data_IF_051397100148
#
_entry.id   IF_051397100148
#
_cell.length_a   1.000
_cell.length_b   1.000
_cell.length_c   1.000
_cell.angle_alpha   90.00
_cell.angle_beta   90.00
_cell.angle_gamma   90.00
#
_symmetry.space_group_name_H-M   'P 1'
#
loop_
_entity.id
_entity.type
_entity.pdbx_description
1 polymer ?
#
# COMPACT_ATOMS: atom_id res chain seq x y z
N UNK A 1 8.16 -45.13 -57.47
CA UNK A 1 9.16 -46.06 -57.29
C UNK A 1 9.88 -45.88 -55.99
N UNK A 2 9.30 -46.65 -55.06
CA UNK A 2 9.84 -47.66 -55.15
C UNK A 2 10.86 -48.12 -54.79
N UNK A 3 11.69 -48.56 -53.34
CA UNK A 3 11.33 -49.69 -52.34
C UNK A 3 10.89 -49.81 -51.10
N UNK A 4 9.83 -50.49 -50.57
CA UNK A 4 9.73 -50.77 -49.30
C UNK A 4 10.72 -52.32 -48.82
N UNK A 5 11.06 -51.92 -47.62
CA UNK A 5 11.40 -53.83 -47.46
C UNK A 5 10.58 -53.68 -45.88
N UNK A 6 9.79 -54.53 -45.56
CA UNK A 6 9.15 -54.84 -44.61
C UNK A 6 9.69 -55.94 -44.02
N UNK A 7 9.71 -56.63 -42.83
CA UNK A 7 9.99 -58.43 -42.69
C UNK A 7 9.50 -57.60 -41.37
N UNK A 8 8.80 -58.76 -40.71
CA UNK A 8 7.87 -59.23 -39.31
C UNK A 8 8.46 -60.47 -38.91
N UNK A 9 8.80 -61.06 -37.88
CA UNK A 9 8.24 -62.26 -37.17
C UNK A 9 8.77 -61.82 -35.48
N UNK A 10 7.73 -62.41 -35.05
CA UNK A 10 7.85 -63.04 -33.27
C UNK A 10 8.83 -63.70 -33.14
N UNK A 11 9.50 -64.08 -32.30
CA UNK A 11 9.15 -65.66 -30.94
C UNK A 11 10.27 -65.14 -30.18
N UNK A 12 9.62 -65.23 -28.75
CA UNK A 12 9.92 -66.19 -27.85
C UNK A 12 10.46 -65.45 -26.31
N UNK A 13 10.27 -65.14 -25.26
CA UNK A 13 11.16 -66.08 -23.91
C UNK A 13 12.64 -64.83 -23.71
N UNK A 14 12.71 -64.64 -22.78
CA UNK A 14 12.78 -64.60 -20.98
C UNK A 14 13.05 -64.26 -20.39
N UNK A 15 12.91 -63.70 -18.90
CA UNK A 15 12.93 -63.48 -17.75
C UNK A 15 12.59 -62.34 -16.86
N UNK A 16 11.44 -62.48 -16.07
CA UNK A 16 11.48 -61.82 -15.09
C UNK A 16 12.34 -61.44 -14.45
N UNK A 17 12.65 -60.27 -13.46
CA UNK A 17 13.90 -59.93 -12.80
C UNK A 17 12.71 -58.32 -11.73
N UNK A 18 12.44 -58.71 -10.24
CA UNK A 18 11.65 -57.46 -9.91
C UNK A 18 13.12 -56.84 -9.26
N UNK A 19 12.94 -55.89 -8.42
CA UNK A 19 13.78 -54.92 -8.10
C UNK A 19 12.70 -53.68 -7.55
N UNK A 20 12.42 -53.79 -6.48
CA UNK A 20 11.49 -52.71 -5.58
C UNK A 20 12.78 -51.92 -5.44
N UNK A 21 13.27 -50.73 -5.41
CA UNK A 21 14.28 -49.63 -5.00
C UNK A 21 13.60 -48.45 -4.09
N UNK A 22 13.92 -49.16 -2.50
CA UNK A 22 13.18 -47.64 -1.79
C UNK A 22 14.23 -46.77 -1.79
N UNK A 23 13.22 -45.30 -1.77
CA UNK A 23 14.59 -44.15 -1.93
C UNK A 23 14.90 -43.93 -0.03
N UNK A 24 16.30 -43.96 0.19
CA UNK A 24 16.61 -43.28 1.32
C UNK A 24 16.31 -41.58 1.35
N UNK A 25 15.99 -40.78 2.81
CA UNK A 25 16.15 -39.47 2.82
C UNK A 25 17.91 -39.69 3.35
N UNK A 26 18.16 -38.42 3.20
CA UNK A 26 19.62 -38.09 3.85
C UNK A 26 19.35 -37.00 5.41
N UNK A 27 20.42 -36.88 6.04
CA UNK A 27 20.07 -36.73 7.76
C UNK A 27 20.29 -35.20 8.06
N UNK A 28 19.26 -34.70 8.52
CA UNK A 28 19.09 -33.41 9.30
C UNK A 28 18.39 -33.43 10.52
N UNK A 29 18.55 -34.33 11.13
CA UNK A 29 17.65 -34.76 12.14
C UNK A 29 18.52 -35.39 13.29
N UNK A 30 19.49 -34.54 13.86
CA UNK A 30 20.34 -35.27 15.01
C UNK A 30 21.22 -33.62 15.59
N UNK A 31 21.24 -33.03 15.25
CA UNK A 31 22.13 -31.65 15.51
C UNK A 31 21.17 -30.62 16.65
N UNK A 32 20.41 -31.28 16.78
CA UNK A 32 19.45 -30.04 17.60
C UNK A 32 19.08 -30.23 19.03
N UNK A 33 19.58 -31.79 19.32
CA UNK A 33 18.89 -32.30 20.57
C UNK A 33 20.27 -32.19 21.76
N UNK A 34 21.23 -31.22 21.46
CA UNK A 34 22.46 -30.97 22.50
C UNK A 34 22.76 -29.48 23.39
N UNK A 35 22.17 -28.52 22.46
CA UNK A 35 22.46 -27.29 23.07
C UNK A 35 20.83 -26.30 23.37
N UNK A 36 19.81 -27.13 23.80
CA UNK A 36 18.83 -26.63 24.09
C UNK A 36 18.89 -25.94 25.42
N UNK A 37 19.72 -27.04 26.36
CA UNK A 37 19.53 -26.55 28.06
C UNK A 37 20.34 -25.31 28.50
N UNK A 38 21.57 -24.95 27.41
CA UNK A 38 22.35 -24.03 28.58
C UNK A 38 21.79 -22.36 28.04
N UNK A 39 20.92 -22.04 26.94
CA UNK A 39 20.64 -20.97 26.25
C UNK A 39 19.36 -20.94 27.16
N UNK A 40 18.03 -21.15 28.47
CA UNK A 40 17.06 -21.13 28.99
C UNK A 40 18.17 -20.59 30.36
N UNK A 41 19.48 -20.93 30.73
CA UNK A 41 19.45 -20.58 32.39
C UNK A 41 20.56 -18.84 32.02
N UNK A 42 20.60 -18.47 30.70
CA UNK A 42 21.63 -17.22 30.27
C UNK A 42 19.91 -15.85 30.51
N UNK A 43 18.71 -16.64 30.32
CA UNK A 43 18.13 -15.26 29.82
C UNK A 43 17.13 -14.95 31.59
N UNK A 44 17.29 -15.96 32.53
CA UNK A 44 17.13 -15.43 34.07
C UNK A 44 17.75 -14.43 34.95
N UNK A 45 19.10 -14.31 34.21
CA UNK A 45 20.13 -13.22 35.00
C UNK A 45 19.32 -11.81 35.06
N UNK A 46 18.81 -11.62 33.18
CA UNK A 46 18.56 -9.80 33.39
C UNK A 46 17.15 -9.59 32.94
N UNK A 47 16.62 -9.08 34.38
CA UNK A 47 14.89 -9.42 34.55
C UNK A 47 14.32 -8.45 33.02
N UNK A 48 13.65 -9.01 32.26
CA UNK A 48 12.81 -8.22 31.55
C UNK A 48 11.34 -9.29 31.07
N UNK A 49 10.41 -8.40 31.14
CA UNK A 49 8.62 -8.92 30.62
C UNK A 49 8.64 -10.38 29.58
N UNK A 50 8.01 -11.08 29.68
CA UNK A 50 8.17 -12.46 28.95
C UNK A 50 6.77 -12.62 28.26
N UNK A 51 7.14 -11.64 27.07
CA UNK A 51 6.26 -11.66 25.31
C UNK A 51 7.37 -12.49 24.11
N UNK A 52 8.03 -12.83 24.53
CA UNK A 52 9.06 -13.19 23.08
C UNK A 52 9.13 -14.67 23.35
N UNK A 53 9.07 -15.62 24.04
CA UNK A 53 9.40 -17.13 24.19
C UNK A 53 8.13 -18.26 23.78
N UNK A 54 7.18 -17.64 23.50
CA UNK A 54 5.73 -18.33 23.28
C UNK A 54 5.58 -18.75 21.58
N UNK A 55 6.21 -18.33 21.00
CA UNK A 55 6.29 -18.58 19.41
C UNK A 55 6.79 -19.75 18.99
N UNK A 56 7.86 -20.42 19.48
CA UNK A 56 8.51 -21.58 19.20
C UNK A 56 7.70 -23.41 19.19
N UNK A 57 7.08 -23.01 20.23
CA UNK A 57 6.77 -24.51 20.80
C UNK A 57 5.05 -24.66 20.86
N UNK A 58 4.54 -24.78 19.64
CA UNK A 58 3.01 -24.98 18.98
C UNK A 58 3.18 -25.87 18.15
N UNK A 59 3.50 -26.72 18.10
CA UNK A 59 2.86 -27.06 16.45
C UNK A 59 2.27 -29.44 16.64
N UNK A 60 2.80 -29.41 18.44
CA UNK A 60 2.19 -30.91 18.46
C UNK A 60 1.70 -30.31 19.84
N UNK A 61 0.19 -30.56 20.20
CA UNK A 61 -0.51 -31.42 20.69
C UNK A 61 -2.15 -31.47 20.83
N UNK A 62 -2.93 -31.95 19.76
CA UNK A 62 -4.44 -32.09 19.73
C UNK A 62 -4.70 -32.65 20.44
N UNK A 63 -5.42 -31.85 21.87
CA UNK A 63 -6.58 -32.19 22.79
C UNK A 63 -8.01 -31.46 22.39
N UNK A 64 -8.96 -32.04 22.67
CA UNK A 64 -10.38 -31.41 22.74
C UNK A 64 -10.38 -30.29 24.14
N UNK A 65 -10.89 -29.39 23.98
CA UNK A 65 -11.75 -28.01 24.93
C UNK A 65 -11.90 -26.85 24.07
N UNK A 66 -13.82 -26.95 24.24
CA UNK A 66 -14.70 -25.88 23.05
C UNK A 66 -14.43 -24.56 23.83
N UNK A 67 -14.08 -24.17 24.93
CA UNK A 67 -14.17 -23.15 25.48
C UNK A 67 -13.26 -22.34 25.69
N UNK A 68 -12.28 -21.84 24.95
CA UNK A 68 -11.14 -21.02 24.99
C UNK A 68 -11.17 -20.35 23.14
N UNK A 69 -12.30 -20.21 22.06
CA UNK A 69 -12.07 -19.83 21.04
C UNK A 69 -12.32 -18.71 20.69
N UNK A 70 -12.73 -17.89 21.77
CA UNK A 70 -13.67 -16.43 20.99
C UNK A 70 -12.59 -15.25 20.77
N UNK A 71 -11.36 -15.16 21.23
CA UNK A 71 -10.43 -14.09 21.47
C UNK A 71 -9.29 -14.61 19.90
N UNK A 72 -8.90 -16.14 19.90
CA UNK A 72 -8.16 -16.35 18.81
C UNK A 72 -8.88 -15.92 17.78
N UNK A 73 -10.01 -16.04 17.46
CA UNK A 73 -11.15 -16.13 16.44
C UNK A 73 -11.21 -14.80 15.71
N UNK A 74 -10.55 -13.73 16.14
CA UNK A 74 -10.93 -12.21 15.48
C UNK A 74 -9.27 -11.83 15.00
N UNK A 75 -8.36 -12.29 14.93
CA UNK A 75 -6.63 -12.15 14.36
C UNK A 75 -7.09 -13.35 12.90
N UNK A 76 -7.35 -14.57 13.27
CA UNK A 76 -7.91 -15.36 12.01
C UNK A 76 -8.69 -14.75 10.87
N UNK A 77 -9.61 -14.00 11.29
CA UNK A 77 -10.50 -13.70 9.88
C UNK A 77 -10.12 -12.94 8.85
N UNK A 78 -8.80 -12.80 8.41
CA UNK A 78 -8.33 -12.26 7.29
C UNK A 78 -7.89 -13.65 6.42
N UNK A 79 -7.51 -14.88 6.69
CA UNK A 79 -6.34 -15.73 6.12
C UNK A 79 -7.27 -16.81 5.70
N UNK A 80 -8.22 -17.69 6.39
CA UNK A 80 -8.62 -18.47 5.86
C UNK A 80 -10.78 -18.79 5.95
N UNK A 81 -10.64 -17.87 5.01
CA UNK A 81 -12.60 -18.11 4.57
C UNK A 81 -12.10 -17.76 2.80
N UNK A 82 -12.56 -19.38 2.10
CA UNK A 82 -12.37 -19.47 0.83
C UNK A 82 -13.64 -18.95 0.24
N UNK A 83 -13.79 -17.68 0.82
CA UNK A 83 -14.77 -16.45 0.10
C UNK A 83 -13.71 -15.53 0.39
N UNK A 84 -12.99 -15.52 -0.79
CA UNK A 84 -12.17 -14.15 -1.29
C UNK A 84 -13.13 -13.36 -1.92
N UNK A 85 -13.18 -12.27 -1.26
CA UNK A 85 -14.08 -11.42 -2.44
C UNK A 85 -13.61 -11.03 -3.71
N UNK A 86 -14.00 -11.59 -4.77
CA UNK A 86 -13.70 -11.05 -6.34
C UNK A 86 -13.32 -9.75 -6.25
N UNK A 87 -12.45 -9.58 -7.34
CA UNK A 87 -11.80 -8.36 -7.45
C UNK A 87 -12.77 -7.04 -7.77
N UNK A 88 -14.27 -7.91 -8.08
CA UNK A 88 -15.43 -7.18 -8.68
C UNK A 88 -15.78 -6.83 -7.82
N UNK A 89 -16.09 -7.66 -6.18
CA UNK A 89 -16.79 -7.56 -4.94
C UNK A 89 -16.32 -6.37 -4.04
N UNK A 90 -14.69 -6.17 -4.18
CA UNK A 90 -13.64 -4.97 -3.70
C UNK A 90 -13.74 -3.73 -4.51
N UNK A 91 -14.28 -3.74 -5.56
CA UNK A 91 -14.32 -2.62 -6.70
C UNK A 91 -15.16 -2.59 -7.43
N UNK A 92 -16.97 -3.13 -7.21
CA UNK A 92 -17.75 -2.81 -8.27
C UNK A 92 -17.67 -2.36 -9.06
N UNK A 93 -17.62 -2.89 -10.04
CA UNK A 93 -17.60 -1.85 -11.17
C UNK A 93 -19.15 -1.26 -11.84
N UNK A 94 -19.41 0.12 -12.37
CA UNK A 94 -20.28 0.78 -12.66
C UNK A 94 -21.08 1.19 -11.68
N UNK A 95 -21.19 0.97 -10.22
CA UNK A 95 -21.34 1.84 -9.29
C UNK A 95 -20.24 2.56 -8.51
N UNK A 96 -20.64 3.92 -8.30
CA UNK A 96 -19.49 4.46 -7.13
C UNK A 96 -19.70 4.58 -5.83
N UNK A 97 -19.50 3.87 -5.17
CA UNK A 97 -19.29 3.24 -3.89
C UNK A 97 -19.76 5.18 -2.87
N UNK A 98 -20.23 5.77 -2.49
CA UNK A 98 -20.66 7.11 -1.73
C UNK A 98 -19.57 6.97 -0.49
N UNK A 99 -19.77 5.97 0.54
CA UNK A 99 -19.36 5.66 1.41
C UNK A 99 -17.98 4.54 1.68
N UNK A 100 -17.42 5.13 0.65
CA UNK A 100 -15.51 4.55 0.71
C UNK A 100 -15.03 4.63 1.51
N UNK A 101 -15.00 6.18 1.94
CA UNK A 101 -14.02 6.51 3.17
C UNK A 101 -14.67 6.02 4.55
N UNK A 102 -16.06 5.70 4.95
CA UNK A 102 -16.52 5.25 5.82
C UNK A 102 -17.02 6.71 6.58
N UNK A 103 -16.83 7.91 6.08
CA UNK A 103 -17.68 8.83 6.53
C UNK A 103 -18.63 9.39 6.44
N UNK A 104 -19.61 8.87 5.47
CA UNK A 104 -20.91 9.30 5.41
C UNK A 104 -21.60 10.05 6.98
N UNK A 105 -22.51 11.27 6.48
CA UNK A 105 -22.78 11.23 7.50
C UNK A 105 -23.76 10.79 8.67
N UNK A 106 -24.56 9.62 8.20
CA UNK A 106 -24.97 8.99 8.97
C UNK A 106 -24.22 7.40 9.92
N UNK A 107 -23.07 7.56 8.89
CA UNK A 107 -21.85 6.83 9.40
C UNK A 107 -21.17 7.29 10.38
N UNK A 108 -21.23 8.60 10.88
CA UNK A 108 -20.89 9.30 11.75
C UNK A 108 -21.52 9.52 12.95
N UNK A 109 -22.69 9.46 12.84
CA UNK A 109 -24.14 9.38 13.74
C UNK A 109 -23.95 8.15 15.08
N UNK A 110 -23.90 8.96 15.93
CA UNK A 110 -23.54 7.86 17.38
C UNK A 110 -24.74 7.05 17.82
N UNK A 111 -24.93 5.65 17.60
CA UNK A 111 -26.65 4.69 17.38
C UNK A 111 -27.53 4.71 18.50
N UNK A 112 -26.35 5.45 20.00
CA UNK A 112 -27.31 5.32 21.41
C UNK A 112 -28.25 6.52 20.91
N UNK A 113 -27.41 7.89 20.56
CA UNK A 113 -28.18 8.65 20.39
C UNK A 113 -29.49 8.84 19.06
N UNK A 114 -29.04 8.12 18.29
CA UNK A 114 -29.67 7.99 16.91
C UNK A 114 -31.37 7.50 17.31
N UNK A 115 -31.48 6.33 18.39
CA UNK A 115 -32.27 5.56 18.41
C UNK A 115 -33.11 6.28 19.98
N UNK A 116 -32.69 7.10 20.12
CA UNK A 116 -33.26 8.10 21.37
C UNK A 116 -33.97 9.25 20.50
N UNK A 117 -33.70 9.68 19.95
CA UNK A 117 -34.20 10.85 18.71
C UNK A 117 -34.92 10.31 18.25
N UNK A 118 -36.28 11.64 18.03
CA UNK A 118 -37.25 11.50 17.02
C UNK A 118 -36.70 11.84 15.65
N UNK A 119 -37.83 12.31 14.33
CA UNK A 119 -37.36 12.03 13.19
C UNK A 119 -36.55 13.49 13.02
N UNK A 120 -36.99 14.44 13.84
CA UNK A 120 -36.11 15.83 14.09
C UNK A 120 -34.53 15.54 14.60
N UNK A 121 -34.63 15.52 15.50
CA UNK A 121 -33.24 15.13 15.99
C UNK A 121 -32.80 14.36 15.30
N UNK A 122 -32.76 13.45 14.56
CA UNK A 122 -31.98 12.06 13.39
C UNK A 122 -31.78 12.78 12.78
N UNK A 123 -32.49 14.18 11.78
CA UNK A 123 -31.94 15.29 10.60
C UNK A 123 -30.73 16.05 10.92
N UNK A 124 -30.88 16.91 12.30
CA UNK A 124 -30.12 17.61 13.34
C UNK A 124 -28.54 16.57 13.35
N UNK A 125 -28.71 15.44 14.18
CA UNK A 125 -27.61 14.35 14.05
C UNK A 125 -26.53 14.44 12.47
N UNK A 126 -27.48 14.29 11.67
CA UNK A 126 -27.16 14.01 10.14
C UNK A 126 -26.72 15.33 9.65
N UNK A 127 -27.30 16.04 10.17
CA UNK A 127 -26.58 17.80 9.67
C UNK A 127 -25.83 18.11 10.46
N UNK A 128 -25.75 18.00 11.80
CA UNK A 128 -24.28 18.08 12.60
C UNK A 128 -22.97 17.48 11.69
N UNK A 129 -22.89 16.11 11.07
CA UNK A 129 -21.93 15.23 10.88
C UNK A 129 -21.78 15.29 9.17
N UNK A 130 -22.42 16.75 8.75
CA UNK A 130 -22.01 16.86 7.33
C UNK A 130 -20.55 17.77 7.19
N UNK A 131 -19.97 16.73 6.45
CA UNK A 131 -18.62 17.83 5.66
C UNK A 131 -19.19 18.68 5.17
N UNK A 132 -18.67 19.95 5.45
CA UNK A 132 -18.93 21.13 4.65
C UNK A 132 -17.56 22.24 3.51
N UNK A 133 -16.36 21.00 3.73
CA UNK A 133 -15.29 21.61 2.97
C UNK A 133 -14.82 21.02 1.97
N UNK A 134 -14.05 21.21 1.20
CA UNK A 134 -13.70 20.71 -0.16
C UNK A 134 -11.81 20.39 0.84
N UNK A 135 -11.64 19.05 0.14
CA UNK A 135 -9.89 19.08 0.27
C UNK A 135 -9.32 18.85 -0.87
N UNK A 136 -8.18 19.51 -0.96
CA UNK A 136 -7.49 19.46 -2.46
C UNK A 136 -6.28 18.83 -1.70
N UNK A 137 -6.13 17.09 -2.53
CA UNK A 137 -4.40 16.72 -2.14
C UNK A 137 -4.01 16.70 -3.52
N UNK A 138 -2.69 17.61 -3.22
CA UNK A 138 -1.67 17.89 -4.29
C UNK A 138 -0.61 16.68 -3.70
N UNK A 139 -0.40 15.71 -4.82
CA UNK A 139 0.83 14.34 -5.02
C UNK A 139 2.05 15.01 -5.49
N UNK A 140 2.88 14.90 -4.85
CA UNK A 140 4.26 14.81 -5.69
C UNK A 140 5.63 13.73 -5.78
N UNK A 141 5.71 13.58 -6.85
CA UNK A 141 6.85 12.33 -7.19
C UNK A 141 8.44 13.30 -6.88
N UNK A 142 8.90 12.81 -5.95
CA UNK A 142 10.17 12.83 -5.51
C UNK A 142 10.94 13.24 -6.95
N UNK A 143 12.01 14.13 -7.21
CA UNK A 143 13.19 14.28 -7.61
C UNK A 143 13.66 13.80 -8.44
N UNK A 144 14.62 13.60 -9.20
CA UNK A 144 15.42 12.75 -9.99
C UNK A 144 16.73 12.71 -8.83
N UNK A 145 16.49 11.03 -8.89
CA UNK A 145 17.83 10.55 -7.57
C UNK A 145 19.25 9.77 -8.47
N UNK A 146 20.09 9.13 -7.71
CA UNK A 146 21.06 8.52 -8.10
C UNK A 146 20.50 6.53 -8.22
N UNK A 147 20.07 6.39 -8.89
CA UNK A 147 19.97 4.64 -8.59
C UNK A 147 20.82 3.71 -8.14
N UNK A 148 21.98 4.19 -8.49
CA UNK A 148 23.05 3.14 -7.89
C UNK A 148 23.99 3.15 -7.22
N UNK A 149 23.55 3.99 -6.39
CA UNK A 149 24.47 4.70 -5.81
C UNK A 149 23.69 3.55 -4.05
N UNK A 150 24.77 3.40 -3.14
CA UNK A 150 24.44 3.49 -1.58
C UNK A 150 22.91 4.43 -0.90
N UNK A 151 23.49 5.49 -0.98
CA UNK A 151 22.63 6.67 -0.88
C UNK A 151 21.85 7.05 -2.21
N UNK A 152 20.44 6.73 -1.93
CA UNK A 152 19.55 7.22 -2.97
C UNK A 152 19.39 8.47 -2.67
N UNK A 153 20.03 9.24 -2.77
CA UNK A 153 19.75 10.99 -2.80
C UNK A 153 19.72 11.53 -4.25
N UNK A 154 19.02 13.09 -4.16
CA UNK A 154 18.95 13.84 -5.15
C UNK A 154 20.18 14.17 -6.20
N UNK A 155 20.08 13.98 -7.70
CA UNK A 155 21.30 14.50 -8.27
C UNK A 155 21.05 15.83 -8.86
N UNK A 156 21.92 16.38 -8.86
CA UNK A 156 22.10 17.79 -9.48
C UNK A 156 20.98 18.46 -10.14
N UNK A 157 20.57 17.64 -11.14
CA UNK A 157 19.49 17.69 -12.11
C UNK A 157 17.78 17.82 -11.01
N UNK A 158 17.37 16.58 -10.14
CA UNK A 158 16.51 16.37 -8.94
C UNK A 158 16.73 17.95 -8.58
N UNK A 159 17.48 18.12 -7.92
CA UNK A 159 17.44 19.37 -6.64
C UNK A 159 16.75 20.76 -7.98
N UNK A 160 17.37 20.90 -8.99
CA UNK A 160 16.34 21.93 -10.12
C UNK A 160 15.20 21.47 -10.33
N UNK A 161 15.15 20.44 -10.33
CA UNK A 161 13.35 20.08 -10.53
C UNK A 161 12.85 20.40 -9.43
N UNK A 162 12.92 20.06 -7.97
CA UNK A 162 12.70 20.14 -7.04
C UNK A 162 12.35 21.76 -6.35
N UNK A 163 13.60 22.85 -7.14
CA UNK A 163 13.72 24.08 -6.97
C UNK A 163 12.27 24.78 -7.85
N UNK A 164 12.21 23.79 -9.50
CA UNK A 164 11.20 24.82 -10.15
C UNK A 164 10.01 24.60 -9.27
N UNK A 165 9.75 23.08 -9.22
CA UNK A 165 8.57 22.97 -8.24
C UNK A 165 8.35 23.96 -7.12
N UNK A 166 9.01 24.30 -6.55
CA UNK A 166 8.83 25.16 -5.50
C UNK A 166 8.48 26.51 -5.40
N UNK A 167 9.22 27.14 -6.89
CA UNK A 167 9.00 28.36 -7.30
C UNK A 167 7.26 28.44 -7.83
N UNK A 168 6.87 27.04 -8.37
CA UNK A 168 5.85 26.89 -8.93
C UNK A 168 4.75 26.98 -7.94
N UNK A 169 4.80 26.71 -6.88
CA UNK A 169 3.68 26.72 -5.49
C UNK A 169 3.70 27.52 -5.09
N UNK A 170 4.99 28.25 -4.81
CA UNK A 170 4.90 29.75 -3.98
C UNK A 170 4.46 30.88 -5.25
N UNK A 171 4.14 30.51 -6.47
CA UNK A 171 3.33 31.82 -6.85
C UNK A 171 2.06 30.64 -7.67
N UNK A 172 1.45 30.13 -7.00
CA UNK A 172 0.14 29.23 -7.58
C UNK A 172 -0.97 30.35 -6.96
N UNK A 173 -0.85 31.35 -5.81
CA UNK A 173 -1.95 31.67 -4.82
C UNK A 173 -2.67 31.28 -4.06
N UNK A 174 -1.86 29.88 -4.11
CA UNK A 174 -2.68 28.69 -2.79
C UNK A 174 -2.03 28.82 -1.50
N UNK A 175 -2.71 29.27 -0.49
CA UNK A 175 -2.22 28.88 1.12
C UNK A 175 -2.85 26.96 0.97
N UNK A 176 -1.27 26.69 0.91
CA UNK A 176 -1.15 25.24 1.63
C UNK A 176 -1.34 25.03 2.98
N UNK A 177 -2.33 23.80 3.58
CA UNK A 177 -2.58 23.93 4.71
C UNK A 177 -1.39 23.00 5.26
N UNK A 178 -0.79 22.16 4.72
CA UNK A 178 0.37 21.35 5.56
C UNK A 178 1.17 20.81 4.31
N UNK A 179 2.17 20.13 4.63
CA UNK A 179 2.79 19.29 3.75
C UNK A 179 3.90 17.62 4.28
N UNK A 180 2.89 16.72 3.86
CA UNK A 180 3.29 14.97 4.26
C UNK A 180 4.17 14.92 3.17
N UNK A 181 5.40 14.80 3.98
CA UNK A 181 6.86 13.66 2.80
C UNK A 181 6.99 11.99 3.76
N UNK A 182 7.09 11.78 2.24
CA UNK A 182 8.25 10.39 3.01
C UNK A 182 9.25 10.19 3.54
N UNK A 183 9.66 8.90 4.10
CA UNK A 183 10.89 9.30 4.87
C UNK A 183 11.60 8.91 4.05
N UNK A 184 11.72 8.40 3.05
CA UNK A 184 13.02 8.21 2.22
C UNK A 184 13.61 9.52 1.94
N UNK A 185 14.96 9.06 1.86
CA UNK A 185 15.76 10.54 1.25
C UNK A 185 15.26 11.18 0.47
N UNK A 186 15.47 10.79 -1.20
CA UNK A 186 15.11 11.32 -1.96
C UNK A 186 13.52 11.93 -1.90
N UNK A 187 12.83 11.44 -1.16
CA UNK A 187 11.28 12.50 -0.70
C UNK A 187 12.09 13.20 0.27
N UNK A 188 12.34 13.53 0.89
CA UNK A 188 12.62 14.34 1.83
C UNK A 188 13.93 15.47 2.05
N UNK A 189 14.52 15.13 0.37
CA UNK A 189 15.18 16.34 0.09
C UNK A 189 14.87 17.24 -0.82
N UNK A 190 13.42 16.00 -1.66
CA UNK A 190 12.82 16.84 -2.46
C UNK A 190 11.68 18.22 -1.85
N UNK A 191 11.05 17.85 -0.99
CA UNK A 191 10.34 17.92 -0.31
C UNK A 191 11.21 19.17 0.57
N UNK A 192 12.31 18.99 1.27
CA UNK A 192 12.99 20.07 2.03
C UNK A 192 13.41 21.23 0.93
N UNK A 193 13.66 20.87 -0.22
CA UNK A 193 14.01 22.04 -1.30
C UNK A 193 12.54 22.92 -1.62
N UNK A 194 11.45 22.24 -1.75
CA UNK A 194 10.33 22.98 -1.62
C UNK A 194 9.68 23.95 -0.79
N UNK A 195 9.87 23.59 0.34
CA UNK A 195 9.59 24.39 1.32
C UNK A 195 10.49 25.15 1.91
N UNK A 196 11.35 25.67 1.09
CA UNK A 196 12.29 26.94 1.20
C UNK A 196 11.53 28.27 0.46
N UNK A 197 10.52 27.74 -0.48
CA UNK A 197 9.80 28.70 -0.88
C UNK A 197 8.49 28.78 -0.60
N UNK A 198 8.33 28.24 0.39
CA UNK A 198 6.95 27.83 0.84
C UNK A 198 6.94 28.89 2.41
N UNK A 199 5.48 28.86 3.22
CA UNK A 199 6.07 30.26 4.23
C UNK A 199 6.61 28.80 5.69
N UNK A 200 7.04 29.20 5.99
CA UNK A 200 8.09 28.53 6.80
C UNK A 200 7.14 28.19 8.17
N UNK A 201 6.32 28.53 9.13
CA UNK A 201 5.27 28.20 9.63
C UNK A 201 4.00 27.16 9.17
N UNK A 202 4.36 26.53 7.98
CA UNK A 202 3.72 25.73 6.93
C UNK A 202 3.79 24.49 7.77
N UNK A 203 2.29 23.80 8.90
CA UNK A 203 3.19 22.61 9.26
C UNK A 203 3.36 21.32 8.38
N UNK A 204 4.15 20.57 8.67
CA UNK A 204 4.69 19.51 8.41
C UNK A 204 4.94 18.34 8.79
N UNK A 205 5.14 17.18 8.38
CA UNK A 205 5.13 15.84 8.47
C UNK A 205 5.70 14.85 7.82
N UNK A 206 6.26 14.02 8.22
CA UNK A 206 7.06 12.67 8.03
C UNK A 206 6.29 11.34 8.14
N UNK A 207 6.43 10.38 7.32
CA UNK A 207 5.79 9.43 7.30
C UNK A 207 5.94 8.00 6.57
N UNK A 208 6.27 7.13 6.88
CA UNK A 208 6.80 5.97 6.43
C UNK A 208 6.09 5.00 5.51
N UNK A 209 4.38 5.32 5.95
CA UNK A 209 3.36 5.03 5.15
C UNK A 209 3.35 5.20 3.88
N UNK A 210 3.66 6.44 3.43
CA UNK A 210 3.94 6.69 2.10
C UNK A 210 5.43 6.27 1.33
N UNK A 211 6.03 5.62 1.47
CA UNK A 211 7.58 5.36 1.33
C UNK A 211 7.06 4.47 0.02
N UNK A 212 7.88 4.32 -1.06
CA UNK A 212 7.98 3.46 -2.18
C UNK A 212 7.76 2.12 -1.91
N UNK A 213 6.73 1.74 -2.70
CA UNK A 213 6.78 -0.22 -2.58
C UNK A 213 5.87 -0.77 -3.97
N UNK A 214 5.63 -2.16 -3.91
CA UNK A 214 4.41 -2.51 -5.10
C UNK A 214 3.06 -2.49 -3.70
N UNK A 215 2.25 -2.01 -4.55
CA UNK A 215 1.29 -1.45 -3.84
C UNK A 215 -0.18 -2.67 -4.30
N UNK A 216 0.41 -3.44 -5.90
CA UNK A 216 -0.74 -4.55 -6.13
C UNK A 216 -0.13 -5.09 -7.35
N UNK A 217 -0.83 -6.18 -7.38
CA UNK A 217 -0.33 -6.56 -9.19
C UNK A 217 -0.51 -6.58 -10.41
N UNK A 218 0.58 -5.46 -10.88
CA UNK A 218 -0.23 -4.69 -12.51
C UNK A 218 -1.00 -6.02 -13.35
N UNK A 219 -1.61 -4.78 -14.28
CA UNK A 219 -2.12 -6.05 -15.54
C UNK A 219 -2.05 -5.00 -16.45
N UNK A 220 -1.41 -4.83 -18.05
CA UNK A 220 -0.58 -5.95 -18.02
C UNK A 220 0.60 -6.28 -17.27
N UNK A 221 1.26 -7.55 -16.70
CA UNK A 221 2.69 -7.35 -16.29
C UNK A 221 3.46 -6.82 -16.89
N UNK A 222 4.46 -6.47 -15.84
CA UNK A 222 6.03 -5.80 -16.49
C UNK A 222 6.91 -6.98 -16.82
N UNK A 223 7.97 -6.49 -17.73
CA UNK A 223 8.73 -7.87 -17.79
C UNK A 223 9.87 -8.09 -17.31
N UNK A 224 10.55 -6.88 -16.81
CA UNK A 224 11.71 -6.64 -15.75
C UNK A 224 11.66 -6.31 -14.27
N UNK A 225 10.40 -5.63 -13.76
CA UNK A 225 9.91 -5.40 -12.29
C UNK A 225 8.78 -6.54 -12.38
N UNK A 226 9.33 -7.28 -11.33
CA UNK A 226 8.27 -8.05 -10.67
C UNK A 226 9.19 -8.79 -9.33
N UNK A 227 8.42 -8.20 -8.12
CA UNK A 227 8.79 -8.14 -6.98
C UNK A 227 8.00 -9.36 -6.54
N UNK A 228 8.76 -9.58 -5.54
CA UNK A 228 7.33 -11.14 -4.78
C UNK A 228 6.37 -11.08 -4.69
N UNK A 229 5.45 -12.17 -4.70
CA UNK A 229 4.29 -11.71 -4.15
C UNK A 229 3.71 -11.52 -2.64
N UNK A 230 4.89 -12.24 -2.11
CA UNK A 230 5.28 -11.94 -0.46
C UNK A 230 5.01 -10.04 0.00
N UNK A 231 5.72 -9.37 -1.06
CA UNK A 231 6.32 -8.41 -1.13
C UNK A 231 4.87 -7.08 -1.41
N UNK A 232 3.91 -7.82 -2.19
CA UNK A 232 2.59 -6.99 -2.23
C UNK A 232 1.88 -7.31 -1.09
N UNK A 233 1.86 -8.39 -0.53
CA UNK A 233 1.15 -8.32 0.64
C UNK A 233 1.18 -7.55 1.96
N UNK A 234 2.42 -7.28 2.07
CA UNK A 234 3.06 -6.33 3.27
C UNK A 234 3.27 -4.92 2.66
N UNK A 235 3.03 -4.72 1.75
CA UNK A 235 3.25 -3.25 1.03
C UNK A 235 1.89 -2.63 0.62
N UNK A 236 1.22 -3.40 0.13
CA UNK A 236 -0.57 -2.83 0.31
C UNK A 236 -0.88 -2.56 1.22
N UNK A 237 -1.00 -3.68 2.09
CA UNK A 237 -1.33 -3.32 3.94
C UNK A 237 -0.92 -1.93 4.20
N UNK A 238 0.68 -1.53 3.73
CA UNK A 238 0.83 -0.44 4.17
C UNK A 238 0.63 0.96 3.48
N UNK A 239 0.31 0.89 1.89
CA UNK A 239 0.05 1.69 1.30
C UNK A 239 -1.56 1.98 1.35
N UNK A 240 -2.01 1.52 1.20
CA UNK A 240 -3.66 1.04 1.79
C UNK A 240 -4.23 1.96 3.06
N UNK A 241 -3.21 1.76 3.83
CA UNK A 241 -3.46 2.58 5.34
C UNK A 241 -2.78 4.03 4.75
N UNK A 242 -2.03 4.82 4.44
CA UNK A 242 -1.62 5.28 3.59
C UNK A 242 -2.96 6.36 3.34
N UNK A 243 -3.48 5.56 2.31
CA UNK A 243 -4.63 5.52 1.76
C UNK A 243 -5.94 6.22 2.66
N UNK A 244 -6.36 5.44 3.27
CA UNK A 244 -7.22 5.78 4.01
C UNK A 244 -6.88 7.38 5.29
N UNK A 245 -5.66 7.14 5.31
CA UNK A 245 -4.91 8.56 6.43
C UNK A 245 -5.09 9.87 5.71
N UNK A 246 -5.52 9.75 4.11
CA UNK A 246 -4.51 10.64 3.10
C UNK A 246 -6.03 11.83 2.89
N UNK A 247 -6.85 10.00 1.98
CA UNK A 247 -7.75 10.71 1.53
C UNK A 247 -9.48 9.56 2.52
N UNK A 248 -9.52 11.16 2.31
CA UNK A 248 -11.10 11.18 3.60
C UNK A 248 -12.28 12.34 3.10
N UNK A 249 -13.31 12.64 3.25
CA UNK A 249 -13.73 13.57 3.66
C UNK A 249 -13.64 14.27 4.72
N UNK A 250 -13.74 16.09 4.44
CA UNK A 250 -12.85 16.80 5.17
C UNK A 250 -14.27 16.55 6.45
N UNK A 251 -13.37 16.45 7.92
CA UNK A 251 -14.20 16.14 9.24
C UNK A 251 -15.51 17.67 9.14
N UNK A 252 -16.18 17.52 9.87
CA UNK A 252 -17.64 18.14 9.64
C UNK A 252 -17.10 19.63 10.51
N UNK A 253 -15.73 19.51 11.55
CA UNK A 253 -15.10 20.58 12.58
C UNK A 253 -14.83 21.43 11.33
N UNK A 254 -14.05 21.18 10.19
CA UNK A 254 -13.29 21.78 9.21
C UNK A 254 -13.99 22.32 8.18
N UNK A 255 -14.30 23.97 8.60
CA UNK A 255 -15.40 24.80 7.93
C UNK A 255 -14.69 25.67 6.48
N UNK A 256 -13.50 25.45 6.23
CA UNK A 256 -12.41 25.94 4.82
C UNK A 256 -12.20 25.26 4.22
N UNK A 257 -11.87 24.87 2.84
CA UNK A 257 -11.08 24.13 2.16
C UNK A 257 -9.45 24.15 2.03
N UNK A 258 -9.19 23.46 2.21
CA UNK A 258 -7.85 22.81 2.17
C UNK A 258 -7.28 22.41 1.13
N UNK A 259 -5.63 22.40 1.22
CA UNK A 259 -4.98 22.69 0.32
C UNK A 259 -3.58 21.90 0.83
N UNK A 260 -3.79 20.33 0.23
CA UNK A 260 -2.50 19.49 0.91
C UNK A 260 -1.63 19.11 0.40
N UNK A 261 -0.31 19.18 0.31
CA UNK A 261 0.97 18.77 -0.43
C UNK A 261 1.61 17.09 1.03
N UNK A 262 1.59 16.54 -0.28
CA UNK A 262 2.11 14.97 -0.17
C UNK A 262 2.98 15.01 -1.46
N UNK A 263 4.56 14.61 -0.39
CA UNK A 263 5.85 14.04 -1.24
C UNK A 263 5.81 13.18 -1.06
N UNK A 264 5.76 12.18 -1.91
CA UNK A 264 6.31 10.87 -1.75
C UNK A 264 6.79 10.14 -3.55
N UNK A 265 6.29 9.02 -4.09
CA UNK A 265 6.88 8.14 -5.40
C UNK A 265 6.24 7.90 -6.37
N UNK A 266 6.23 7.37 -7.14
CA UNK A 266 5.55 7.21 -8.40
C UNK A 266 4.89 5.73 -8.09
N UNK A 267 5.17 4.78 -7.67
CA UNK A 267 3.58 3.45 -7.28
C UNK A 267 2.35 4.18 -6.44
N UNK A 268 3.19 4.56 -4.69
CA UNK A 268 2.31 5.36 -4.42
C UNK A 268 1.03 5.87 -4.95
N UNK A 269 1.33 7.60 -5.52
CA UNK A 269 0.77 7.79 -6.30
C UNK A 269 -0.24 7.36 -7.61
N UNK A 270 0.26 6.32 -7.93
CA UNK A 270 -0.14 5.85 -9.09
C UNK A 270 -1.32 4.80 -8.40
N UNK A 271 -1.04 4.55 -7.27
CA UNK A 271 -2.19 3.05 -6.60
C UNK A 271 -3.43 4.32 -5.90
N UNK A 272 -2.78 5.51 -5.81
CA UNK A 272 -4.17 6.52 -4.65
C UNK A 272 -4.75 6.92 -6.13
N UNK A 273 -4.56 7.26 -7.19
CA UNK A 273 -5.10 7.82 -8.28
C UNK A 273 -6.03 6.77 -8.08
N UNK A 274 -5.62 5.26 -8.94
CA UNK A 274 -6.94 4.38 -9.23
C UNK A 274 -7.37 4.05 -7.97
N UNK A 275 -7.37 4.29 -6.67
CA UNK A 275 -7.91 3.60 -5.43
C UNK A 275 -9.36 4.99 -5.29
N UNK A 276 -8.85 6.31 -5.36
CA UNK A 276 -9.50 7.82 -5.03
C UNK A 276 -10.81 7.68 -6.30
N UNK A 277 -10.25 6.98 -7.06
CA UNK A 277 -11.41 7.38 -8.19
C UNK A 277 -11.90 6.12 -8.54
N UNK A 278 -11.93 4.87 -7.56
CA UNK A 278 -12.59 3.68 -7.68
C UNK A 278 -11.91 3.28 -9.18
N UNK A 279 -11.30 3.28 -9.71
CA UNK A 279 -10.48 2.78 -10.94
C UNK A 279 -10.27 0.94 -10.02
N UNK A 280 -9.84 0.33 -11.22
CA UNK A 280 -9.25 -0.97 -11.55
C UNK A 280 -7.55 -0.43 -10.59
N UNK A 281 -7.40 -1.17 -9.42
CA UNK A 281 -5.62 -1.09 -8.85
C UNK A 281 -4.58 -1.74 -9.84
N UNK A 282 -5.27 -2.14 -10.92
CA UNK A 282 -4.30 -3.25 -11.72
C UNK A 282 -3.76 -2.50 -12.31
N UNK A 283 -4.67 -1.20 -12.93
CA UNK A 283 -4.13 -0.21 -14.03
C UNK A 283 -3.01 0.36 -13.78
N UNK A 284 -2.47 0.71 -12.42
CA UNK A 284 -1.55 1.50 -11.81
C UNK A 284 -0.18 1.67 -12.71
N UNK A 285 0.46 1.08 -12.82
CA UNK A 285 1.55 0.80 -13.90
C UNK A 285 1.34 1.31 -15.15
N UNK A 286 0.43 1.53 -16.30
CA UNK A 286 -0.13 2.17 -16.90
C UNK A 286 -0.30 4.00 -17.41
N UNK A 287 0.01 4.39 -16.21
CA UNK A 287 0.08 5.85 -15.51
C UNK A 287 1.92 6.23 -15.62
N UNK A 288 2.53 7.28 -16.35
CA UNK A 288 3.57 7.74 -16.25
C UNK A 288 3.24 9.15 -15.60
N UNK A 289 4.68 9.58 -14.45
CA UNK A 289 4.45 10.45 -14.02
C UNK A 289 6.28 10.96 -14.13
N UNK A 290 6.07 12.14 -14.52
CA UNK A 290 7.26 12.80 -14.41
C UNK A 290 8.46 12.98 -12.78
N UNK A 291 9.83 12.93 -12.60
CA UNK A 291 10.10 13.63 -11.78
C UNK A 291 9.39 15.13 -11.15
N UNK A 292 9.18 15.41 -10.04
CA UNK A 292 8.98 16.60 -9.34
C UNK A 292 7.14 17.06 -9.72
N UNK A 293 6.34 15.95 -10.16
CA UNK A 293 5.41 15.81 -11.48
C UNK A 293 4.37 16.38 -9.72
N UNK A 294 3.22 17.16 -10.35
CA UNK A 294 1.97 17.63 -9.74
C UNK A 294 0.86 16.46 -10.19
N UNK A 295 0.06 16.07 -9.37
CA UNK A 295 -1.24 15.05 -9.44
C UNK A 295 -2.07 15.54 -8.13
N UNK A 296 -3.36 16.87 -8.51
CA UNK A 296 -4.31 17.14 -7.94
C UNK A 296 -5.60 16.76 -7.80
N UNK A 297 -6.01 16.09 -7.04
CA UNK A 297 -7.11 14.82 -6.46
C UNK A 297 -7.72 16.47 -5.36
N UNK A 298 -9.37 16.26 -5.87
CA UNK A 298 -10.10 17.25 -5.05
C UNK A 298 -11.26 16.03 -4.33
N UNK A 299 -11.51 16.12 -2.95
CA UNK A 299 -12.44 15.38 -2.16
C UNK A 299 -13.63 16.46 -1.93
N UNK A 300 -14.78 16.04 -2.93
CA UNK A 300 -15.99 17.51 -2.38
C UNK A 300 -16.44 16.40 -0.86
N UNK A 301 -17.19 17.68 -0.88
CA UNK A 301 -17.78 16.97 0.92
C UNK A 301 -18.80 16.05 1.44
N UNK A 302 -19.29 15.51 -0.12
CA UNK A 302 -20.68 14.48 -0.37
C UNK A 302 -19.57 13.48 -0.57
N UNK A 303 -18.26 12.86 -0.51
CA UNK A 303 -17.36 11.96 -0.98
C UNK A 303 -17.30 12.50 -2.44
N UNK A 304 -17.88 13.07 -3.54
CA UNK A 304 -17.38 12.81 -4.48
C UNK A 304 -15.72 13.04 -4.86
N UNK A 305 -15.11 12.16 -5.83
CA UNK A 305 -13.37 12.28 -5.97
C UNK A 305 -13.80 12.60 -7.22
N UNK A 306 -12.80 14.05 -7.65
CA UNK A 306 -12.40 14.12 -8.83
C UNK A 306 -10.46 14.48 -9.29
N UNK A 307 -10.41 14.14 -10.27
CA UNK A 307 -8.86 14.60 -10.72
C UNK A 307 -8.76 15.63 -11.66
N UNK A 308 -7.69 17.24 -11.50
CA UNK A 308 -7.56 18.16 -11.93
C UNK A 308 -6.35 18.23 -13.07
N UNK A 309 -5.81 17.07 -13.23
CA UNK A 309 -4.31 17.01 -13.57
C UNK A 309 -3.32 15.68 -12.65
N UNK A 310 -3.08 14.98 -13.91
CA UNK A 310 -2.18 14.05 -13.51
C UNK A 310 -0.81 14.09 -14.28
N UNK A 311 0.71 13.76 -12.95
CA UNK A 311 1.37 13.87 -13.90
C UNK A 311 2.19 15.13 -14.48
N UNK A 312 1.60 16.55 -14.28
CA UNK A 312 1.70 17.88 -14.34
C UNK A 312 3.26 17.98 -14.25
N UNK A 313 3.96 18.57 -15.29
CA UNK A 313 5.39 18.77 -15.41
C UNK A 313 5.87 20.37 -15.89
N UNK A 314 4.44 20.92 -16.31
CA UNK A 314 4.47 22.26 -17.30
C UNK A 314 5.59 23.52 -16.88
N UNK A 315 5.97 23.07 -15.42
CA UNK A 315 6.57 24.30 -14.71
C UNK A 315 8.26 24.19 -14.92
N UNK A 316 8.65 22.53 -15.40
CA UNK A 316 9.97 21.91 -16.11
C UNK A 316 9.98 22.59 -17.32
N UNK A 317 11.39 23.12 -17.49
CA UNK A 317 11.82 23.39 -19.15
C UNK A 317 11.91 21.93 -19.56
N UNK A 318 12.38 21.59 -21.11
CA UNK A 318 12.43 20.31 -21.85
C UNK A 318 13.64 19.85 -21.29
N UNK A 319 14.89 20.49 -21.11
CA UNK A 319 16.06 20.06 -20.44
C UNK A 319 15.99 19.31 -19.23
N UNK A 320 14.82 19.57 -18.21
CA UNK A 320 15.13 19.57 -17.14
C UNK A 320 13.67 18.54 -16.45
N UNK A 321 13.00 17.64 -18.01
CA UNK A 321 12.66 16.92 -17.56
C UNK A 321 12.94 15.42 -17.73
N UNK A 322 12.61 14.36 -16.88
CA UNK A 322 12.91 13.06 -16.55
C UNK A 322 11.79 12.25 -15.79
N UNK A 323 11.73 10.64 -15.93
CA UNK A 323 11.06 9.80 -15.28
C UNK A 323 11.91 8.66 -13.95
N UNK A 324 13.31 8.52 -14.44
CA UNK A 324 13.09 7.55 -13.44
C UNK A 324 14.39 8.57 -12.55
#
# INVERSE_FOLDING_TARGET
>A
MLHKISFLANFSQILTVSLRFTIKKPPFIRFLSIFLPEMVSALFKFGLPSAAAALATGTLLFTDDEKKSSVFRKAFAFTQNHNAKTFDEHFPRGEWDKNWDFRDPISLVDKRKWEKADEAGRKKLIDENKSTATRNIILIRHGQYHLDREQKNLTQLGREQAELLGKRLANSDIKFSNLTMSTMTRATETANIILKHLPEDLPRMSSSLIEEGPPYPPVPDHKTWRPLDPEFYTEAARIESAFRRIFHRAPPSQKEDSYELVVCHANVIRYFICRALQFPPEGWLRMSLGNCSLTWIVVRPKGHVSIRSIGDIGHLTPNKISFT
#
